data_IF_060679019028
#
_entry.id   IF_060679019028
#
_cell.length_a   1.000
_cell.length_b   1.000
_cell.length_c   1.000
_cell.angle_alpha   90.00
_cell.angle_beta   90.00
_cell.angle_gamma   90.00
#
_symmetry.space_group_name_H-M   'P 1'
#
loop_
_entity.id
_entity.type
_entity.pdbx_description
1 polymer ?
#
# COMPACT_ATOMS: atom_id res chain seq x y z
N UNK A 1 -1.09 -8.10 -17.16
CA UNK A 1 -1.26 -9.72 -17.38
C UNK A 1 -1.36 -10.66 -15.78
N UNK A 2 -0.20 -10.28 -14.65
CA UNK A 2 -0.11 -11.01 -13.92
C UNK A 2 -1.39 -11.30 -13.07
N UNK A 3 -2.02 -9.75 -13.00
CA UNK A 3 -3.37 -10.04 -12.20
C UNK A 3 -4.67 -10.56 -12.52
N UNK A 4 -4.73 -10.87 -14.32
CA UNK A 4 -5.53 -11.58 -14.74
C UNK A 4 -5.47 -13.73 -14.72
N UNK A 5 -3.88 -13.81 -14.49
CA UNK A 5 -3.41 -15.22 -14.00
C UNK A 5 -3.98 -15.72 -12.85
N UNK A 6 -3.38 -15.03 -11.75
CA UNK A 6 -3.72 -14.91 -10.72
C UNK A 6 -4.72 -15.08 -9.99
N UNK A 7 -5.14 -16.62 -8.75
CA UNK A 7 -6.66 -16.36 -8.32
C UNK A 7 -6.41 -15.91 -7.22
N UNK A 8 -7.18 -15.27 -6.82
CA UNK A 8 -6.89 -14.75 -5.08
C UNK A 8 -7.79 -15.59 -3.85
N UNK A 9 -7.69 -17.31 -3.95
CA UNK A 9 -8.66 -17.88 -3.36
C UNK A 9 -7.41 -18.41 -2.39
N UNK A 10 -7.23 -18.93 -1.55
CA UNK A 10 -6.47 -19.40 -0.48
C UNK A 10 -6.25 -21.14 -0.89
N UNK A 11 -6.90 -21.77 -1.80
CA UNK A 11 -6.15 -22.72 -2.70
C UNK A 11 -5.73 -22.59 -3.79
N UNK A 12 -6.04 -21.82 -4.26
CA UNK A 12 -5.19 -21.55 -5.73
C UNK A 12 -3.97 -20.52 -5.53
N UNK A 13 -3.74 -19.26 -4.60
CA UNK A 13 -3.11 -18.26 -4.90
C UNK A 13 -1.38 -18.96 -4.89
N UNK A 14 -1.10 -19.93 -3.87
CA UNK A 14 0.02 -20.59 -4.02
C UNK A 14 0.48 -21.08 -4.73
N UNK A 15 -0.14 -21.85 -5.43
CA UNK A 15 0.16 -22.85 -6.85
C UNK A 15 0.25 -22.23 -8.25
N UNK A 16 -0.62 -20.99 -8.20
CA UNK A 16 -0.57 -19.83 -9.29
C UNK A 16 0.80 -19.09 -9.35
N UNK A 17 1.68 -18.94 -8.18
CA UNK A 17 2.51 -18.23 -8.24
C UNK A 17 3.84 -19.24 -8.67
N UNK A 18 3.40 -20.48 -7.89
CA UNK A 18 5.26 -21.44 -7.98
C UNK A 18 4.67 -22.11 -9.67
N UNK A 19 3.56 -21.60 -10.41
CA UNK A 19 3.18 -22.53 -11.48
C UNK A 19 4.22 -21.08 -12.65
N UNK A 20 3.74 -19.50 -12.64
CA UNK A 20 4.27 -18.52 -12.89
C UNK A 20 5.90 -18.51 -12.92
N UNK A 21 6.60 -19.53 -12.46
CA UNK A 21 7.64 -19.23 -11.95
C UNK A 21 8.74 -19.88 -12.98
N UNK A 22 7.89 -21.28 -13.07
CA UNK A 22 8.28 -22.57 -13.88
C UNK A 22 7.96 -22.28 -15.60
N UNK A 23 7.05 -21.04 -15.67
CA UNK A 23 6.48 -20.68 -16.99
C UNK A 23 7.45 -19.54 -17.25
N UNK A 24 8.33 -19.53 -18.31
CA UNK A 24 9.38 -18.57 -19.21
C UNK A 24 8.66 -17.23 -19.12
N UNK A 25 7.70 -17.04 -20.13
CA UNK A 25 7.04 -15.82 -20.56
C UNK A 25 6.72 -15.00 -19.20
N UNK A 26 5.93 -15.66 -18.51
CA UNK A 26 4.89 -15.30 -17.33
C UNK A 26 6.18 -15.17 -15.97
N UNK A 27 6.78 -15.96 -16.10
CA UNK A 27 7.65 -15.94 -15.02
C UNK A 27 8.75 -14.69 -14.88
N UNK A 28 9.07 -13.94 -15.76
CA UNK A 28 10.09 -13.35 -16.26
C UNK A 28 9.18 -11.84 -16.21
N UNK A 29 8.08 -11.84 -16.27
CA UNK A 29 6.73 -10.69 -16.07
C UNK A 29 6.73 -10.54 -14.62
N UNK A 30 6.72 -11.50 -13.63
CA UNK A 30 6.81 -11.26 -12.31
C UNK A 30 7.89 -11.23 -11.78
N UNK A 31 8.72 -11.67 -12.44
CA UNK A 31 10.27 -11.09 -11.63
C UNK A 31 10.62 -9.41 -12.00
N UNK A 32 10.33 -9.18 -13.28
CA UNK A 32 10.13 -7.72 -13.50
C UNK A 32 10.02 -7.14 -12.77
N UNK A 33 8.35 -7.21 -12.51
CA UNK A 33 7.67 -6.80 -11.31
C UNK A 33 8.29 -6.73 -9.84
N UNK A 34 8.83 -8.00 -9.59
CA UNK A 34 9.24 -7.91 -8.37
C UNK A 34 10.24 -6.58 -8.14
N UNK A 35 11.60 -7.10 -9.11
CA UNK A 35 12.58 -5.88 -9.11
C UNK A 35 12.21 -4.55 -9.72
N UNK A 36 11.28 -4.39 -10.32
CA UNK A 36 10.93 -2.99 -10.20
C UNK A 36 10.05 -2.40 -9.09
N UNK A 37 9.12 -3.27 -8.61
CA UNK A 37 8.81 -2.40 -7.24
C UNK A 37 10.26 -2.44 -5.59
N UNK A 38 10.98 -2.98 -5.97
CA UNK A 38 12.28 -2.59 -5.32
C UNK A 38 12.76 -1.49 -5.88
N UNK A 39 13.40 -1.27 -7.02
CA UNK A 39 13.22 -0.39 -7.96
C UNK A 39 13.19 1.25 -7.56
N UNK A 40 11.72 1.05 -7.63
CA UNK A 40 10.65 2.03 -7.26
C UNK A 40 10.76 2.47 -5.37
N UNK A 41 10.53 1.28 -4.97
CA UNK A 41 10.81 1.77 -3.34
C UNK A 41 12.19 2.94 -3.25
N UNK A 42 13.37 2.00 -3.42
CA UNK A 42 14.98 2.75 -3.46
C UNK A 42 14.79 4.10 -4.28
N UNK A 43 14.30 4.52 -5.69
CA UNK A 43 14.01 5.42 -6.22
C UNK A 43 13.44 6.43 -5.69
N UNK A 44 12.08 5.86 -5.20
CA UNK A 44 11.42 7.05 -4.53
C UNK A 44 11.94 7.79 -3.36
N UNK A 45 12.69 6.87 -2.66
CA UNK A 45 13.29 7.15 -1.28
C UNK A 45 14.39 8.33 -1.43
N UNK A 46 15.53 8.03 -2.70
CA UNK A 46 16.23 8.75 -2.80
C UNK A 46 15.75 10.32 -3.61
N UNK A 47 14.57 10.27 -4.32
CA UNK A 47 13.89 11.19 -4.81
C UNK A 47 13.30 12.41 -3.84
N UNK A 48 12.51 11.64 -2.53
CA UNK A 48 12.37 12.65 -1.85
C UNK A 48 13.76 13.07 -0.86
N UNK A 49 14.33 12.61 -1.37
CA UNK A 49 15.71 12.87 -0.12
C UNK A 49 16.23 14.00 -0.54
N UNK A 50 16.21 13.95 -2.47
CA UNK A 50 16.76 15.25 -2.88
C UNK A 50 15.91 16.18 -3.11
N UNK A 51 14.38 15.97 -3.18
CA UNK A 51 13.61 17.38 -2.76
C UNK A 51 13.43 18.45 -1.71
N UNK A 52 14.33 17.30 -0.42
CA UNK A 52 14.42 17.56 0.94
C UNK A 52 15.76 18.47 1.14
N UNK A 53 16.62 17.40 0.98
CA UNK A 53 18.05 18.26 0.76
C UNK A 53 18.21 20.03 -0.03
N UNK A 54 17.68 20.12 -1.19
CA UNK A 54 17.54 21.44 -2.17
C UNK A 54 16.74 21.85 -1.86
N UNK A 55 15.45 21.86 -0.93
CA UNK A 55 14.81 22.83 -0.34
C UNK A 55 13.20 23.02 -0.78
N UNK A 56 13.21 22.12 -2.41
CA UNK A 56 11.85 21.95 -3.27
C UNK A 56 10.72 21.78 -2.37
N UNK A 57 10.51 21.73 -1.36
CA UNK A 57 9.71 21.35 -0.11
C UNK A 57 8.86 22.48 -0.16
N UNK A 58 9.93 24.44 -0.29
CA UNK A 58 9.24 25.39 0.29
C UNK A 58 8.59 25.99 -0.69
N UNK A 59 7.90 26.83 -0.22
CA UNK A 59 7.30 27.83 -1.17
C UNK A 59 7.61 28.15 -2.62
N UNK A 60 7.01 28.11 -3.78
CA UNK A 60 5.31 27.49 -3.31
C UNK A 60 4.89 25.90 -3.75
N UNK A 61 5.91 25.09 -3.44
CA UNK A 61 5.82 23.91 -3.90
C UNK A 61 5.41 22.70 -2.48
N UNK A 62 4.93 23.26 -1.43
CA UNK A 62 4.61 22.82 -0.33
C UNK A 62 3.29 21.73 -0.34
N UNK A 63 2.20 22.28 -1.37
CA UNK A 63 1.22 21.33 -1.86
C UNK A 63 2.25 19.90 -2.63
N UNK A 64 2.72 19.94 -3.72
CA UNK A 64 3.47 18.97 -4.26
C UNK A 64 4.01 18.28 -3.48
N UNK A 65 4.92 18.57 -2.44
CA UNK A 65 5.46 18.25 -1.59
C UNK A 65 4.65 16.94 -0.16
N UNK A 66 3.55 17.50 -0.22
CA UNK A 66 2.29 16.58 0.55
C UNK A 66 1.87 15.94 -0.52
N UNK A 67 1.51 15.75 -1.75
CA UNK A 67 1.21 14.95 -2.84
C UNK A 67 2.44 13.68 -2.82
N UNK A 68 3.69 14.24 -2.88
CA UNK A 68 4.67 13.07 -2.99
C UNK A 68 4.91 12.46 -1.64
N UNK A 69 4.51 12.97 -0.49
CA UNK A 69 4.39 12.40 0.49
C UNK A 69 3.10 11.29 1.01
N UNK A 70 2.36 11.44 0.53
CA UNK A 70 0.57 10.36 0.12
C UNK A 70 0.95 9.51 -0.66
N UNK A 71 2.57 9.79 -1.69
CA UNK A 71 2.52 8.79 -3.35
C UNK A 71 3.31 8.16 -2.48
N UNK A 72 4.80 8.24 -1.24
CA UNK A 72 5.61 7.73 -0.80
C UNK A 72 4.64 6.70 -0.05
N UNK A 73 3.78 6.78 0.88
CA UNK A 73 3.59 5.93 1.30
C UNK A 73 2.31 5.33 0.94
N UNK A 74 1.99 5.26 -0.40
CA UNK A 74 1.60 4.35 -1.44
C UNK A 74 2.46 3.63 -1.94
N UNK A 75 3.47 4.03 -2.08
CA UNK A 75 4.29 2.89 -2.41
C UNK A 75 4.54 1.71 -1.88
N UNK A 76 4.74 2.16 -0.27
CA UNK A 76 5.30 1.43 0.67
C UNK A 76 3.63 0.39 0.77
N UNK A 77 2.77 0.93 0.56
CA UNK A 77 1.24 -0.25 0.71
C UNK A 77 1.21 -0.92 -0.38
N UNK A 78 1.65 -0.71 -1.51
CA UNK A 78 1.55 -1.41 -2.65
C UNK A 78 2.81 -2.70 -2.86
N UNK A 79 3.73 -2.07 -2.03
CA UNK A 79 4.95 -3.06 -2.01
C UNK A 79 4.23 -4.03 -1.01
N UNK A 80 3.63 -3.44 0.65
CA UNK A 80 3.46 -4.70 1.32
C UNK A 80 2.40 -5.29 1.13
N UNK A 81 0.87 -4.91 0.02
CA UNK A 81 -0.02 -5.53 -0.17
C UNK A 81 0.60 -6.43 -1.42
N UNK A 82 1.17 -6.00 -1.91
CA UNK A 82 1.93 -7.20 -3.27
C UNK A 82 2.70 -8.39 -2.54
N UNK A 83 3.58 -8.03 -1.08
CA UNK A 83 4.15 -9.10 -0.68
C UNK A 83 3.21 -10.25 0.04
N UNK A 84 2.12 -9.75 -0.02
CA UNK A 84 1.14 -10.72 1.10
C UNK A 84 0.09 -11.65 -0.12
N UNK A 85 0.60 -11.57 -1.49
CA UNK A 85 -0.50 -11.99 -2.47
C UNK A 85 0.04 -13.29 -3.10
N UNK A 86 1.47 -13.85 -2.23
CA UNK A 86 1.91 -15.75 -2.83
C UNK A 86 0.68 -16.40 -1.81
N UNK A 87 0.10 -15.79 -0.64
CA UNK A 87 -0.03 -16.49 0.47
C UNK A 87 0.26 -17.67 0.99
N UNK A 88 1.90 -17.57 1.03
CA UNK A 88 2.78 -18.75 2.14
C UNK A 88 3.20 -17.99 3.08
N UNK A 89 3.88 -18.94 4.01
CA UNK A 89 4.00 -18.92 5.14
C UNK A 89 4.41 -17.34 5.84
N UNK A 90 5.42 -16.82 4.71
CA UNK A 90 5.93 -15.02 5.20
C UNK A 90 4.78 -14.62 5.17
N UNK A 91 4.12 -14.44 3.80
CA UNK A 91 3.08 -13.80 3.47
C UNK A 91 1.67 -13.44 4.78
N UNK A 92 1.41 -15.08 5.28
CA UNK A 92 0.47 -14.85 6.42
C UNK A 92 1.26 -14.56 7.85
N UNK A 93 2.07 -14.51 8.26
CA UNK A 93 2.96 -14.09 9.48
C UNK A 93 2.96 -12.22 9.02
N UNK A 94 3.70 -12.08 7.96
CA UNK A 94 3.23 -10.45 7.63
C UNK A 94 2.03 -9.87 7.85
N UNK A 95 0.66 -10.48 7.40
CA UNK A 95 -0.37 -9.57 7.55
C UNK A 95 -0.74 -9.78 8.81
N UNK A 96 -0.32 -11.23 9.89
CA UNK A 96 -1.33 -11.25 11.06
C UNK A 96 -0.50 -10.27 12.14
N UNK A 97 1.33 -9.84 11.72
CA UNK A 97 1.87 -9.10 12.36
C UNK A 97 1.37 -7.47 12.57
N UNK A 98 1.28 -7.20 10.77
CA UNK A 98 0.96 -6.08 10.49
C UNK A 98 -0.56 -5.26 10.63
N UNK A 99 -1.41 -6.72 10.73
CA UNK A 99 -2.79 -6.32 11.53
C UNK A 99 -2.85 -6.05 12.27
N UNK A 100 -2.11 -6.88 13.43
CA UNK A 100 -2.13 -6.85 14.68
C UNK A 100 -1.41 -5.55 15.00
N UNK A 101 -0.18 -4.99 14.29
CA UNK A 101 0.12 -3.71 14.37
C UNK A 101 -0.98 -2.50 14.49
N UNK A 102 -2.04 -2.91 13.18
CA UNK A 102 -3.16 -1.78 12.50
C UNK A 102 -3.93 -1.48 14.07
N UNK A 103 -4.27 -2.55 15.24
CA UNK A 103 -4.90 -2.38 16.16
C UNK A 103 -4.28 -1.38 17.12
N UNK A 104 -3.22 -0.76 17.25
CA UNK A 104 -3.01 0.35 17.58
C UNK A 104 -2.85 1.28 16.76
N UNK A 105 -3.48 1.56 15.64
CA UNK A 105 -3.77 2.98 15.08
C UNK A 105 -4.67 4.00 16.04
N UNK A 106 -3.96 5.00 16.07
CA UNK A 106 -4.93 6.11 16.33
C UNK A 106 -6.55 6.76 15.73
N UNK A 107 -7.16 6.46 16.59
CA UNK A 107 -8.50 6.51 16.07
C UNK A 107 -9.10 5.69 15.14
N UNK A 108 -8.61 4.39 14.99
CA UNK A 108 -8.88 3.45 13.68
C UNK A 108 -8.76 1.64 14.29
N UNK A 109 -8.20 1.82 15.29
CA UNK A 109 -7.19 0.63 16.02
C UNK A 109 -8.46 0.58 17.91
N UNK A 110 -8.81 -0.32 17.72
CA UNK A 110 -9.85 -0.14 19.00
C UNK A 110 -8.80 -0.53 20.04
N UNK A 111 -7.65 -0.60 20.39
CA UNK A 111 -6.64 -0.39 21.27
C UNK A 111 -5.38 0.81 20.94
N UNK A 112 -5.44 1.70 19.59
CA UNK A 112 -5.00 3.03 19.47
C UNK A 112 -5.62 3.65 20.93
N UNK A 113 -4.87 4.57 20.54
CA UNK A 113 -5.24 6.36 21.43
C UNK A 113 -6.18 6.69 20.31
N UNK A 114 -7.01 7.39 21.38
CA UNK A 114 -8.29 8.20 20.90
C UNK A 114 -9.01 6.87 20.67
N UNK A 115 -9.57 5.65 20.55
CA UNK A 115 -10.33 4.92 20.25
C UNK A 115 -11.58 4.95 21.12
N UNK A 116 -11.38 5.51 22.28
CA UNK A 116 -12.69 5.95 23.64
C UNK A 116 -13.46 7.28 22.93
N UNK A 117 -12.89 7.65 22.09
CA UNK A 117 -13.51 9.56 21.46
C UNK A 117 -14.35 8.67 20.06
N UNK A 118 -13.99 7.83 19.54
CA UNK A 118 -15.01 7.42 18.21
C UNK A 118 -16.23 6.36 19.08
N UNK A 119 -16.83 7.33 18.97
CA UNK A 119 -18.47 6.58 19.72
C UNK A 119 -19.65 7.61 19.23
N UNK A 120 -20.86 6.89 18.74
CA UNK A 120 -22.17 7.73 18.90
C UNK A 120 -22.91 7.52 20.43
N UNK A 121 -22.92 8.54 20.79
CA UNK A 121 -23.71 8.49 22.04
C UNK A 121 -22.99 7.72 23.13
N UNK A 122 -22.76 6.74 23.58
CA UNK A 122 -22.21 6.22 24.86
C UNK A 122 -21.83 4.51 23.74
N UNK A 123 -22.30 4.32 22.77
CA UNK A 123 -21.73 3.14 21.82
C UNK A 123 -20.08 3.51 21.61
N UNK A 124 -19.46 2.85 21.40
CA UNK A 124 -18.34 2.47 21.08
C UNK A 124 -18.44 1.52 19.95
N UNK A 125 -17.56 2.84 18.38
CA UNK A 125 -17.87 2.62 17.38
C UNK A 125 -16.65 1.48 16.89
N UNK A 126 -15.44 1.60 17.84
CA UNK A 126 -14.12 0.36 17.70
C UNK A 126 -13.79 -0.21 18.33
N UNK A 127 -14.48 -1.46 18.42
CA UNK A 127 -14.18 -2.46 18.82
C UNK A 127 -13.17 -3.88 17.81
N UNK A 128 -13.15 -5.28 18.50
CA UNK A 128 -12.61 -5.91 18.06
C UNK A 128 -13.35 -6.63 16.97
N UNK A 129 -14.08 -6.35 16.38
CA UNK A 129 -15.70 -6.57 15.14
C UNK A 129 -15.52 -5.58 14.61
N UNK A 130 -15.08 -4.13 14.14
CA UNK A 130 -15.18 -2.87 13.73
C UNK A 130 -14.11 -2.01 13.46
N UNK A 131 -12.93 -2.72 13.94
CA UNK A 131 -11.97 -1.21 13.87
C UNK A 131 -11.24 -1.95 12.70
N UNK A 132 -9.63 -1.15 12.40
CA UNK A 132 -9.81 -1.30 11.06
C UNK A 132 -8.69 -2.74 10.54
N UNK A 133 -8.42 -3.22 11.68
CA UNK A 133 -7.57 -4.54 11.65
C UNK A 133 -8.59 -6.02 11.40
N UNK A 134 -10.23 -5.98 11.57
CA UNK A 134 -11.48 -5.97 10.88
C UNK A 134 -12.14 -5.51 9.53
N UNK A 135 -11.71 -4.45 9.49
CA UNK A 135 -11.28 -3.75 7.81
C UNK A 135 -10.56 -4.52 7.04
N UNK A 136 -9.36 -4.81 7.31
CA UNK A 136 -8.56 -5.12 6.15
C UNK A 136 -8.53 -6.47 6.43
N UNK A 137 -9.11 -7.37 7.22
CA UNK A 137 -8.90 -9.48 7.51
C UNK A 137 -10.51 -9.12 6.77
N UNK A 138 -11.32 -8.99 7.17
CA UNK A 138 -12.79 -9.10 6.65
C UNK A 138 -13.24 -10.10 7.68
N UNK A 139 -12.50 -10.36 8.98
CA UNK A 139 -12.89 -10.88 9.96
C UNK A 139 -12.11 -10.78 10.96
N UNK A 140 -12.06 -11.91 11.57
CA UNK A 140 -11.00 -11.93 13.27
C UNK A 140 -10.15 -12.78 12.93
N UNK A 141 -10.00 -13.42 11.41
CA UNK A 141 -8.42 -14.15 12.09
C UNK A 141 -7.95 -13.99 10.25
N UNK A 142 -7.01 -14.26 9.69
CA UNK A 142 -6.19 -14.04 8.74
C UNK A 142 -7.03 -15.29 7.95
N UNK A 143 -7.51 -15.50 6.71
CA UNK A 143 -8.36 -16.16 6.13
C UNK A 143 -8.75 -15.58 4.74
N UNK A 144 -9.41 -16.58 3.61
CA UNK A 144 -9.51 -16.33 2.23
C UNK A 144 -10.41 -14.95 2.33
N UNK A 145 -10.70 -14.54 3.13
CA UNK A 145 -11.79 -13.03 2.50
C UNK A 145 -10.00 -11.72 2.77
N UNK A 146 -9.17 -11.74 3.51
CA UNK A 146 -7.86 -11.27 3.67
C UNK A 146 -7.43 -11.01 2.61
N UNK A 147 -7.02 -12.29 1.78
CA UNK A 147 -6.41 -12.35 0.34
C UNK A 147 -7.20 -11.88 -0.40
N UNK A 148 -8.39 -11.60 -0.56
CA UNK A 148 -9.60 -11.36 -1.68
C UNK A 148 -9.20 -9.53 -1.80
N UNK A 149 -8.98 -8.82 -0.91
CA UNK A 149 -8.89 -7.85 0.07
C UNK A 149 -7.68 -7.40 -0.06
N UNK A 150 -6.51 -7.44 0.19
CA UNK A 150 -5.73 -7.61 -0.64
C UNK A 150 -4.93 -7.65 -1.73
N UNK A 151 -5.72 -8.56 -2.78
CA UNK A 151 -5.50 -8.33 -4.08
C UNK A 151 -6.40 -7.35 -4.51
N UNK A 152 -7.35 -6.98 -3.69
CA UNK A 152 -8.34 -5.43 -5.11
C UNK A 152 -7.33 -4.51 -4.27
N UNK A 153 -7.22 -4.12 -3.08
CA UNK A 153 -5.99 -3.01 -2.41
C UNK A 153 -4.64 -3.24 -3.68
N UNK A 154 -4.39 -4.20 -3.95
CA UNK A 154 -3.28 -4.13 -4.74
C UNK A 154 -2.99 -3.82 -6.35
N UNK A 155 -4.10 -4.48 -7.01
CA UNK A 155 -4.32 -4.63 -7.98
C UNK A 155 -5.20 -2.92 -8.45
N UNK A 156 -5.90 -3.29 -7.64
CA UNK A 156 -7.07 -2.02 -8.08
C UNK A 156 -7.07 -0.47 -7.48
N UNK A 157 -7.51 -0.59 -6.12
CA UNK A 157 -8.00 0.37 -5.85
C UNK A 157 -6.55 0.80 -5.63
N UNK A 158 -5.41 0.95 -5.12
CA UNK A 158 -3.82 2.07 -4.42
C UNK A 158 -3.25 1.91 -6.14
N UNK A 159 -3.46 1.38 -7.30
CA UNK A 159 -3.12 1.80 -8.54
C UNK A 159 -3.75 2.83 -9.12
N UNK A 160 -5.33 3.08 -8.85
CA UNK A 160 -6.14 4.12 -9.02
C UNK A 160 -5.43 5.74 -8.49
N UNK A 161 -5.30 5.26 -6.99
CA UNK A 161 -5.38 6.11 -6.31
C UNK A 161 -4.00 6.71 -6.70
N UNK A 162 -2.83 6.25 -6.63
CA UNK A 162 -1.99 6.48 -6.90
C UNK A 162 -1.60 7.14 -8.93
N UNK A 163 -2.48 6.32 -9.38
CA UNK A 163 -2.30 7.28 -10.71
C UNK A 163 -2.95 8.67 -11.19
N UNK A 164 -4.12 8.57 -10.01
CA UNK A 164 -4.59 10.06 -10.15
C UNK A 164 -3.70 10.98 -9.50
N UNK A 165 -2.83 10.41 -8.17
CA UNK A 165 -2.65 11.05 -7.38
C UNK A 165 -0.84 11.73 -8.26
N UNK A 166 -0.13 10.84 -9.16
CA UNK A 166 0.78 10.69 -9.75
C UNK A 166 0.56 12.10 -11.10
N UNK A 167 -0.60 11.89 -11.51
CA UNK A 167 -1.21 12.84 -12.65
C UNK A 167 -1.41 14.58 -11.74
N UNK A 168 -1.72 14.62 -10.74
CA UNK A 168 -1.85 15.71 -9.97
C UNK A 168 -0.30 16.05 -9.66
N UNK A 169 0.38 15.24 -9.47
CA UNK A 169 2.18 15.21 -8.61
C UNK A 169 2.63 16.47 -10.28
N UNK A 170 1.98 15.54 -11.35
CA UNK A 170 3.29 15.96 -12.31
C UNK A 170 2.63 17.16 -12.95
N UNK A 171 0.76 17.44 -12.80
CA UNK A 171 0.55 18.71 -13.01
C UNK A 171 1.00 19.80 -12.51
N UNK A 172 1.18 19.69 -11.17
CA UNK A 172 2.17 20.40 -9.68
C UNK A 172 3.44 20.68 -10.23
N UNK A 173 4.47 19.70 -10.50
CA UNK A 173 5.52 20.21 -10.73
C UNK A 173 5.47 21.02 -12.18
N UNK A 174 5.11 20.93 -12.80
CA UNK A 174 4.90 21.45 -14.48
C UNK A 174 4.45 23.09 -14.36
N UNK A 175 3.31 22.98 -13.12
CA UNK A 175 3.16 24.63 -12.94
C UNK A 175 3.59 25.32 -12.15
N UNK A 176 4.42 24.67 -10.90
CA UNK A 176 5.36 25.63 -10.23
C UNK A 176 6.55 25.36 -10.51
N UNK A 177 7.21 25.21 -11.81
CA UNK A 177 8.28 25.40 -12.67
C UNK A 177 9.32 24.72 -12.39
N UNK A 178 8.94 23.26 -11.90
CA UNK A 178 10.15 22.05 -11.75
C UNK A 178 10.45 22.14 -10.42
N UNK A 179 11.53 21.08 -10.31
CA UNK A 179 11.94 21.16 -8.46
C UNK A 179 13.90 21.71 -8.41
N UNK A 180 14.24 22.20 -9.93
CA UNK A 180 15.52 22.36 -9.73
C UNK A 180 15.29 23.64 -10.40
N UNK A 181 14.58 25.08 -10.70
CA UNK A 181 14.60 26.53 -11.04
C UNK A 181 15.00 27.43 -9.52
N UNK A 182 15.74 28.19 -9.89
CA UNK A 182 15.76 29.34 -8.88
C UNK A 182 14.55 29.85 -8.20
N UNK A 183 14.72 30.13 -6.61
CA UNK A 183 13.12 30.21 -5.64
C UNK A 183 13.39 31.46 -5.50
#
# INVERSE_FOLDING_TARGET
MLMFYYRPTAEFAYNDIVQLREDVAIGIMRELHRWGAHAMVITVWLHMYRVFLTGSYKPPREFNWGVGVILLKLTLLLSFTGYLLPWDQLAIWAITVGTNMARATPGAGHEGPFSSMVKIGDLPLLHSGSDVRFALLGGRFVAAPALLRFYVLHCVAFPLVASALMAVHFWRVRKDGGISGPM
#
